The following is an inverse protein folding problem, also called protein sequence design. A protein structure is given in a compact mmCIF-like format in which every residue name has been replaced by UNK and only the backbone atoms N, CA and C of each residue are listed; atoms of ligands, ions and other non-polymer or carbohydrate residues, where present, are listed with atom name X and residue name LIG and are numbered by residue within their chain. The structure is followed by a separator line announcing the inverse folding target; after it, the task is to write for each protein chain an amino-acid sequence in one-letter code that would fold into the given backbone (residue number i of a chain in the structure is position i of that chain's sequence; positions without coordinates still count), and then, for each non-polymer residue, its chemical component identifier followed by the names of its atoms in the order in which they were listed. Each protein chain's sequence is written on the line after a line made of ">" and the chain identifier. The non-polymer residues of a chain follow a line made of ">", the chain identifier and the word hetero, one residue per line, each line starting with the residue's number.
data_IF_717949240199
#
_entry.id   IF_717949240199
#
_cell.length_a   1.000
_cell.length_b   1.000
_cell.length_c   1.000
_cell.angle_alpha   90.00
_cell.angle_beta   90.00
_cell.angle_gamma   90.00
#
_symmetry.space_group_name_H-M   'P 1'
#
loop_
_entity.id
_entity.type
_entity.pdbx_description
1 polymer ?
#
# COMPACT_ATOMS: atom_id res chain seq x y z
N UNK A 1 -0.12 -29.54 2.52
CA UNK A 1 -1.28 -30.26 3.06
C UNK A 1 -2.38 -30.37 1.78
N UNK A 2 -3.70 -31.22 2.15
CA UNK A 2 -4.38 -31.44 1.01
C UNK A 2 -5.54 -30.49 1.82
N UNK A 3 -5.90 -30.33 0.57
CA UNK A 3 -7.54 -29.23 1.11
C UNK A 3 -8.92 -30.29 1.99
N UNK A 4 -8.88 -29.89 3.19
CA UNK A 4 -9.68 -30.45 4.36
C UNK A 4 -8.55 -31.12 5.01
N UNK A 5 -7.57 -31.00 4.94
CA UNK A 5 -6.85 -31.40 6.02
C UNK A 5 -6.99 -30.36 7.17
N UNK A 6 -6.93 -31.23 8.59
CA UNK A 6 -7.23 -30.22 9.77
C UNK A 6 -5.24 -30.40 10.45
N UNK A 7 -5.24 -29.41 11.05
CA UNK A 7 -4.49 -28.98 12.20
C UNK A 7 -4.34 -28.21 13.46
N UNK A 8 -4.12 -29.01 14.58
CA UNK A 8 -4.10 -29.09 15.67
C UNK A 8 -3.02 -27.95 16.37
N UNK A 9 -2.64 -26.87 16.80
CA UNK A 9 -1.92 -26.14 18.15
C UNK A 9 -2.91 -26.28 19.60
N UNK A 10 -1.72 -26.70 20.01
CA UNK A 10 -2.02 -27.28 21.52
C UNK A 10 -1.13 -26.49 22.64
N UNK A 11 0.22 -26.11 22.43
CA UNK A 11 1.26 -25.78 22.74
C UNK A 11 1.19 -24.28 23.73
N UNK A 12 0.26 -23.84 23.28
CA UNK A 12 -0.11 -22.01 23.57
C UNK A 12 -1.33 -21.72 23.30
N UNK A 13 -1.73 -21.64 22.77
CA UNK A 13 -2.95 -21.26 22.16
C UNK A 13 -3.61 -22.40 21.43
N UNK A 14 -5.04 -22.60 21.94
CA UNK A 14 -6.17 -23.97 21.54
C UNK A 14 -6.36 -23.62 20.19
N UNK A 15 -5.58 -24.16 19.20
CA UNK A 15 -6.51 -23.52 17.77
C UNK A 15 -6.45 -24.36 16.42
N UNK A 16 -7.43 -25.01 15.80
CA UNK A 16 -7.87 -25.64 14.93
C UNK A 16 -7.95 -25.42 13.64
N UNK A 17 -7.04 -25.42 12.46
CA UNK A 17 -7.09 -25.20 11.50
C UNK A 17 -7.46 -26.06 10.55
N UNK A 18 -8.04 -25.29 9.55
CA UNK A 18 -8.46 -26.55 8.46
C UNK A 18 -8.06 -25.68 7.13
N UNK A 19 -7.21 -26.64 5.99
CA UNK A 19 -6.67 -26.20 5.07
C UNK A 19 -7.93 -26.12 3.84
N UNK A 20 -8.22 -25.03 3.54
CA UNK A 20 -9.23 -24.35 2.39
C UNK A 20 -8.53 -24.53 1.18
N UNK A 21 -6.93 -23.91 0.47
CA UNK A 21 -6.55 -24.28 -0.74
C UNK A 21 -5.28 -24.54 -0.45
N UNK A 22 -4.87 -25.04 -1.28
CA UNK A 22 -3.62 -26.03 -2.02
C UNK A 22 -3.46 -25.53 -3.87
N UNK A 23 -2.49 -24.49 -3.79
CA UNK A 23 -2.37 -24.12 -5.16
C UNK A 23 -0.64 -24.25 -5.80
N UNK A 24 -0.34 -25.26 -5.38
CA UNK A 24 1.25 -25.75 -5.74
C UNK A 24 2.16 -25.03 -5.04
N UNK A 25 2.23 -23.58 -5.04
CA UNK A 25 2.71 -22.42 -4.26
C UNK A 25 2.70 -22.49 -2.69
N UNK A 26 1.50 -22.62 -2.35
CA UNK A 26 0.85 -22.27 -1.12
C UNK A 26 0.01 -22.64 -1.05
N UNK A 27 -0.22 -23.01 0.98
CA UNK A 27 -1.57 -23.39 1.20
C UNK A 27 -2.40 -22.23 2.27
N UNK A 28 -3.84 -22.40 1.89
CA UNK A 28 -4.63 -21.41 3.13
C UNK A 28 -5.24 -22.37 3.72
N UNK A 29 -4.98 -21.68 4.97
CA UNK A 29 -5.47 -22.46 6.59
C UNK A 29 -6.31 -20.93 7.29
N UNK A 30 -7.38 -21.78 7.57
CA UNK A 30 -8.76 -20.66 8.48
C UNK A 30 -8.53 -21.54 9.80
N UNK A 31 -8.51 -20.64 10.72
CA UNK A 31 -8.44 -20.72 12.28
C UNK A 31 -9.85 -21.28 12.49
N UNK A 32 -10.48 -22.19 12.86
CA UNK A 32 -12.24 -22.61 13.28
C UNK A 32 -12.32 -22.46 14.57
N UNK A 33 -11.22 -21.83 15.23
CA UNK A 33 -11.74 -21.41 16.63
C UNK A 33 -11.64 -19.59 16.93
N UNK A 34 -10.85 -19.04 15.65
CA UNK A 34 -10.94 -17.36 16.00
C UNK A 34 -12.13 -16.92 15.45
N UNK A 35 -11.90 -15.50 15.20
CA UNK A 35 -12.76 -14.27 14.31
C UNK A 35 -12.08 -14.50 12.76
N UNK A 36 -11.09 -15.14 12.41
CA UNK A 36 -10.51 -14.79 11.21
C UNK A 36 -9.14 -14.07 11.05
N UNK A 37 -8.75 -13.74 12.63
CA UNK A 37 -7.36 -12.73 12.92
C UNK A 37 -5.90 -13.55 12.79
N UNK A 38 -6.18 -15.32 13.03
CA UNK A 38 -4.95 -16.18 13.31
C UNK A 38 -4.92 -16.23 11.56
N UNK A 39 -6.09 -16.56 10.66
CA UNK A 39 -6.06 -17.36 9.15
C UNK A 39 -4.40 -17.30 8.34
N UNK A 40 -4.21 -18.50 7.76
CA UNK A 40 -2.95 -18.29 7.48
C UNK A 40 -2.88 -18.54 6.36
N UNK A 41 -3.31 -17.43 5.27
CA UNK A 41 -3.92 -17.49 3.88
C UNK A 41 -2.68 -16.41 3.26
N UNK A 42 -2.43 -16.74 1.92
CA UNK A 42 -1.07 -16.01 1.39
C UNK A 42 -1.92 -14.58 0.80
N UNK A 43 -1.60 -13.68 0.95
CA UNK A 43 -1.83 -11.97 0.89
C UNK A 43 -1.09 -10.93 -0.30
N UNK A 44 -1.59 -11.08 -1.52
CA UNK A 44 -0.73 -10.00 -2.47
C UNK A 44 -0.78 -8.37 -1.83
N UNK A 45 -0.08 -7.68 -2.32
CA UNK A 45 0.54 -6.62 -1.81
C UNK A 45 1.11 -5.99 -2.46
N UNK A 46 0.43 -4.46 -3.13
CA UNK A 46 1.56 -3.67 -3.57
C UNK A 46 1.75 -2.65 -2.97
N UNK A 47 3.02 -2.27 -2.79
CA UNK A 47 3.75 -1.42 -1.76
C UNK A 47 4.37 -0.37 -3.29
N UNK A 48 3.87 0.77 -2.77
CA UNK A 48 4.79 1.82 -3.53
C UNK A 48 5.24 2.57 -2.67
N UNK A 49 6.61 2.74 -2.81
CA UNK A 49 7.38 4.69 -1.58
C UNK A 49 8.13 5.02 -2.17
N UNK A 50 7.97 6.29 -1.72
CA UNK A 50 8.84 7.09 -2.45
C UNK A 50 9.19 8.40 -1.78
N UNK A 51 10.50 9.07 -1.84
CA UNK A 51 10.45 10.26 -0.69
C UNK A 51 10.67 11.37 -1.24
N UNK A 52 9.82 11.89 0.10
CA UNK A 52 9.02 13.20 0.05
C UNK A 52 10.04 14.46 0.74
N UNK A 53 10.62 15.45 -0.12
CA UNK A 53 11.56 16.50 0.60
C UNK A 53 10.84 17.90 0.16
N UNK A 54 10.66 18.14 1.25
CA UNK A 54 10.77 19.93 1.11
C UNK A 54 11.62 21.00 0.47
N UNK A 55 11.73 20.99 -0.71
CA UNK A 55 12.58 22.16 -0.77
C UNK A 55 12.34 23.81 -1.16
N UNK A 56 10.90 24.19 -0.54
CA UNK A 56 10.81 25.31 -0.49
C UNK A 56 10.20 25.90 0.19
N UNK A 57 9.44 27.13 1.12
CA UNK A 57 8.43 27.72 1.63
C UNK A 57 8.72 27.52 3.10
N UNK A 58 8.35 28.63 3.93
CA UNK A 58 8.51 29.29 4.80
C UNK A 58 8.09 28.53 6.30
N UNK A 59 6.89 27.78 5.94
CA UNK A 59 6.00 26.59 7.07
C UNK A 59 6.27 25.23 6.32
N UNK A 60 6.70 25.10 5.23
CA UNK A 60 7.39 23.51 4.72
C UNK A 60 6.91 23.10 3.65
N UNK A 61 7.26 22.36 3.35
CA UNK A 61 5.92 21.49 1.44
C UNK A 61 5.05 20.87 1.55
N UNK A 62 4.17 21.48 0.69
CA UNK A 62 3.12 20.75 0.50
C UNK A 62 2.63 19.80 -0.61
N UNK A 63 2.12 18.75 -0.90
CA UNK A 63 2.48 17.84 -1.51
C UNK A 63 0.62 17.47 -1.58
N UNK A 64 -0.01 17.20 -2.75
CA UNK A 64 -0.93 17.35 -3.20
C UNK A 64 -1.62 16.59 -4.26
N UNK A 65 -2.53 15.91 -4.87
CA UNK A 65 -3.15 15.36 -5.77
C UNK A 65 -2.63 14.21 -6.14
N UNK A 66 -2.06 13.22 -5.21
CA UNK A 66 -1.81 11.86 -5.51
C UNK A 66 -2.58 11.08 -5.93
N UNK A 67 -2.39 10.21 -6.96
CA UNK A 67 -3.15 9.52 -7.62
C UNK A 67 -2.46 8.43 -8.40
N UNK A 68 -3.19 7.41 -8.36
CA UNK A 68 -2.49 6.05 -8.49
C UNK A 68 -3.38 6.01 -10.25
N UNK A 69 -2.21 5.65 -11.27
CA UNK A 69 -3.24 5.20 -12.93
C UNK A 69 -3.13 4.10 -13.14
N UNK A 70 -4.03 3.82 -14.09
CA UNK A 70 -4.26 2.42 -14.18
C UNK A 70 -4.85 2.22 -15.97
N UNK A 71 -4.99 1.52 -16.49
CA UNK A 71 -5.19 1.65 -18.05
C UNK A 71 -6.60 2.34 -18.59
N UNK A 72 -7.26 2.64 -17.87
CA UNK A 72 -8.49 3.16 -18.15
C UNK A 72 -8.38 5.18 -17.58
N UNK A 73 -6.94 5.30 -17.06
CA UNK A 73 -6.79 6.87 -16.42
C UNK A 73 -7.05 6.49 -14.84
N UNK A 74 -6.72 7.88 -14.30
CA UNK A 74 -6.21 7.80 -12.60
C UNK A 74 -7.44 7.46 -11.77
N UNK A 75 -7.36 6.38 -10.52
CA UNK A 75 -8.48 5.82 -9.80
C UNK A 75 -9.24 7.44 -9.03
N UNK A 76 -9.89 7.55 -8.85
CA UNK A 76 -11.13 8.71 -8.03
C UNK A 76 -11.09 8.41 -6.29
N UNK A 77 -10.11 8.98 -5.60
CA UNK A 77 -10.13 8.86 -4.22
C UNK A 77 -11.63 8.71 -3.50
N UNK A 78 -12.15 8.06 -3.10
CA UNK A 78 -13.48 8.40 -2.61
C UNK A 78 -13.89 8.25 -0.85
N UNK A 79 -13.34 7.86 -0.09
CA UNK A 79 -12.89 7.54 1.78
C UNK A 79 -11.82 7.35 2.23
N UNK A 80 -11.30 8.60 3.08
CA UNK A 80 -10.27 7.79 4.06
C UNK A 80 -10.38 8.10 5.28
N UNK A 81 -9.42 7.41 5.80
CA UNK A 81 -9.04 7.93 7.20
C UNK A 81 -8.44 9.02 7.82
N UNK A 82 -9.06 10.18 8.83
CA UNK A 82 -8.61 11.41 8.82
C UNK A 82 -7.16 11.36 10.36
N UNK A 83 -6.47 10.62 9.74
CA UNK A 83 -5.06 9.99 10.70
C UNK A 83 -3.70 11.26 10.39
N UNK A 84 -2.73 11.58 11.03
CA UNK A 84 -1.90 12.14 10.71
C UNK A 84 -1.06 11.53 10.03
N UNK A 85 -0.42 10.31 10.03
CA UNK A 85 0.71 9.62 9.79
C UNK A 85 0.50 8.22 9.23
N UNK A 86 -0.51 7.67 9.07
CA UNK A 86 -1.17 6.61 8.57
C UNK A 86 -2.90 6.75 8.69
N UNK A 87 -2.86 6.91 7.28
CA UNK A 87 -4.55 6.13 6.68
C UNK A 87 -4.87 5.59 5.79
N UNK A 88 -6.12 4.51 6.09
CA UNK A 88 -6.37 3.72 5.22
C UNK A 88 -7.20 4.60 3.85
N UNK A 89 -7.22 4.46 2.74
CA UNK A 89 -8.39 4.68 1.88
C UNK A 89 -8.96 4.14 1.18
N UNK A 90 -10.22 4.79 0.26
CA UNK A 90 -10.18 3.98 -1.02
C UNK A 90 -10.22 4.72 -2.18
N UNK A 91 -10.11 3.70 -2.78
CA UNK A 91 -10.27 4.42 -4.82
C UNK A 91 -11.08 3.60 -5.83
N UNK A 92 -12.08 4.59 -6.78
CA UNK A 92 -12.27 4.01 -7.85
C UNK A 92 -11.42 3.91 -9.15
N UNK A 93 -11.30 2.62 -9.79
CA UNK A 93 -10.69 2.38 -10.95
C UNK A 93 -11.33 3.01 -11.93
N UNK A 94 -12.06 4.49 -12.31
CA UNK A 94 -13.26 5.07 -13.05
C UNK A 94 -12.38 6.22 -14.47
N UNK A 95 -10.64 5.80 -13.96
CA UNK A 95 -10.60 7.23 -15.05
C UNK A 95 -10.81 8.48 -14.91
N UNK A 96 -11.26 9.02 -13.96
CA UNK A 96 -11.78 9.90 -13.12
C UNK A 96 -11.07 10.77 -12.33
N UNK A 97 -10.13 10.07 -11.91
CA UNK A 97 -9.45 11.16 -10.77
C UNK A 97 -8.88 12.28 -10.35
N UNK A 98 -8.16 12.88 -12.24
CA UNK A 98 -7.84 14.31 -11.58
C UNK A 98 -8.96 14.91 -12.35
N UNK A 99 -10.01 15.10 -12.20
CA UNK A 99 -11.45 15.66 -12.43
C UNK A 99 -12.16 15.44 -11.06
N UNK A 100 -11.75 14.91 -9.80
CA UNK A 100 -12.20 15.02 -8.45
C UNK A 100 -11.71 15.63 -7.39
N UNK A 101 -12.26 16.85 -6.66
CA UNK A 101 -11.02 17.90 -5.49
C UNK A 101 -10.56 16.94 -4.34
N UNK A 102 -11.96 16.43 -3.80
CA UNK A 102 -12.28 16.08 -2.79
C UNK A 102 -12.73 14.26 -2.55
N UNK A 103 -12.18 14.15 -1.01
CA UNK A 103 -12.89 12.52 -0.70
C UNK A 103 -13.99 12.65 0.75
N UNK A 104 -14.86 11.39 1.28
CA UNK A 104 -15.11 11.74 2.45
C UNK A 104 -14.23 11.23 3.30
N UNK A 105 -14.35 11.79 4.53
CA UNK A 105 -14.14 10.89 5.79
C UNK A 105 -14.62 9.96 6.43
N UNK A 106 -14.30 8.79 6.59
CA UNK A 106 -14.85 7.89 7.16
C UNK A 106 -13.54 7.08 7.61
N UNK A 107 -14.12 7.24 9.52
CA UNK A 107 -13.53 6.31 10.43
C UNK A 107 -12.81 4.64 10.32
N UNK A 108 -13.85 4.06 9.08
CA UNK A 108 -13.46 3.07 8.84
C UNK A 108 -13.44 2.14 7.07
N UNK A 109 -12.94 3.25 6.15
CA UNK A 109 -12.93 2.95 4.88
C UNK A 109 -12.85 1.40 4.52
N UNK A 110 -14.22 1.04 4.00
CA UNK A 110 -14.15 -0.70 3.66
C UNK A 110 -15.05 -0.69 2.05
N UNK A 111 -13.69 -1.33 1.24
CA UNK A 111 -14.77 -1.66 -0.23
C UNK A 111 -15.57 -1.86 -0.31
N UNK A 112 -15.99 -1.32 -1.58
CA UNK A 112 -16.63 -2.28 -2.60
C UNK A 112 -16.60 -2.43 -3.51
N UNK A 113 -17.16 -3.87 -4.53
CA UNK A 113 -16.39 -4.38 -5.44
C UNK A 113 -15.57 -3.95 -6.48
N UNK A 114 -15.77 -2.69 -6.86
CA UNK A 114 -14.26 -2.17 -7.64
C UNK A 114 -13.40 -0.98 -7.16
N UNK A 115 -13.28 -1.08 -5.96
CA UNK A 115 -12.72 -0.29 -5.03
C UNK A 115 -11.57 -0.66 -4.65
N UNK A 116 -10.15 0.03 -4.96
CA UNK A 116 -9.12 -0.54 -4.78
C UNK A 116 -9.04 0.39 -2.73
N UNK A 117 -8.47 -0.93 -1.60
CA UNK A 117 -8.24 -0.34 -0.63
C UNK A 117 -6.44 -0.12 -0.41
N UNK A 118 -6.11 0.59 -0.13
CA UNK A 118 -4.86 1.30 0.70
C UNK A 118 -4.67 2.00 1.83
N UNK A 119 -3.45 1.33 2.32
CA UNK A 119 -3.11 2.30 3.39
C UNK A 119 -1.73 3.54 3.24
N UNK A 120 -1.79 4.35 3.37
CA UNK A 120 -0.21 5.23 3.07
C UNK A 120 -0.33 6.20 4.71
N UNK A 121 1.32 5.83 4.41
CA UNK A 121 2.64 6.02 5.45
C UNK A 121 3.51 6.95 5.71
N UNK A 122 3.47 8.08 6.36
CA UNK A 122 4.68 8.32 6.24
C UNK A 122 4.82 9.12 7.89
N UNK A 123 5.94 10.48 7.99
CA UNK A 123 6.31 10.78 9.21
C UNK A 123 6.77 12.30 8.90
N UNK A 124 6.78 13.05 10.09
CA UNK A 124 6.97 14.29 10.00
C UNK A 124 6.09 15.30 9.50
N UNK A 125 4.98 15.26 9.38
CA UNK A 125 3.97 16.26 9.38
C UNK A 125 3.42 17.30 10.00
N UNK A 126 3.19 18.50 9.44
CA UNK A 126 3.41 19.73 10.50
C UNK A 126 1.90 18.97 11.00
N UNK A 127 1.80 19.49 12.14
CA UNK A 127 1.02 19.13 13.19
C UNK A 127 -0.17 20.66 13.51
N UNK A 128 -1.22 20.17 12.31
CA UNK A 128 -2.43 20.94 12.36
C UNK A 128 -3.58 20.30 12.22
N UNK A 129 -4.76 20.46 12.61
CA UNK A 129 -6.15 19.70 12.44
C UNK A 129 -6.28 19.65 11.01
N UNK A 130 -5.35 19.97 9.77
CA UNK A 130 -5.74 20.02 8.23
C UNK A 130 -4.59 19.67 7.44
N UNK A 131 -3.58 19.53 7.96
CA UNK A 131 -2.27 18.44 7.81
C UNK A 131 -2.39 17.42 8.09
N UNK A 132 -2.64 16.46 7.28
CA UNK A 132 -2.76 14.89 7.32
C UNK A 132 -2.65 14.12 6.28
N UNK A 133 -2.14 12.65 6.56
CA UNK A 133 -1.60 12.33 5.39
C UNK A 133 -2.17 11.83 3.93
N UNK A 134 -3.60 11.62 4.20
CA UNK A 134 -5.00 11.38 3.53
C UNK A 134 -5.00 12.66 2.34
N UNK A 135 -4.74 14.06 2.92
CA UNK A 135 -5.11 15.18 2.78
C UNK A 135 -4.30 15.22 1.16
N UNK A 136 -3.05 14.37 0.61
CA UNK A 136 -2.16 14.39 -0.57
C UNK A 136 -3.15 13.65 -1.60
N UNK A 137 -4.52 13.70 -0.99
CA UNK A 137 -5.43 13.07 -2.64
C UNK A 137 -5.76 14.13 -2.61
N UNK A 138 -6.36 15.48 -1.71
CA UNK A 138 -7.27 16.82 -2.59
C UNK A 138 -6.15 17.25 -3.72
N UNK A 139 -7.24 17.75 -4.51
CA UNK A 139 -6.91 18.40 -5.51
C UNK A 139 -6.41 19.74 -4.96
N UNK A 140 -5.47 20.47 -5.15
CA UNK A 140 -4.78 21.46 -5.19
C UNK A 140 -5.41 22.52 -5.92
N UNK A 141 -6.62 23.65 -5.05
CA UNK A 141 -6.57 24.48 -6.01
C UNK A 141 -6.61 26.10 -5.21
N UNK A 142 -4.96 25.94 -4.18
CA UNK A 142 -4.95 27.59 -3.94
C UNK A 142 -5.32 27.33 -2.39
N UNK A 143 -5.23 26.58 -1.78
CA UNK A 143 -6.28 26.24 -0.07
C UNK A 143 -4.74 25.61 0.44
N UNK A 144 -4.54 26.20 2.07
CA UNK A 144 -3.91 25.80 2.93
C UNK A 144 -4.49 24.46 3.46
N UNK A 145 -5.65 23.70 3.24
CA UNK A 145 -6.22 22.64 3.73
C UNK A 145 -6.15 21.61 1.90
N UNK A 146 -5.74 21.87 1.27
CA UNK A 146 -5.76 21.23 -0.03
C UNK A 146 -4.58 20.43 -0.11
N UNK A 147 -3.63 20.24 0.84
CA UNK A 147 -2.77 19.29 0.70
C UNK A 147 -2.10 18.66 1.80
N UNK A 148 -1.40 17.60 2.24
CA UNK A 148 -0.33 17.49 3.69
C UNK A 148 0.58 18.64 3.16
N UNK A 149 0.90 19.13 4.31
CA UNK A 149 1.96 19.80 4.70
C UNK A 149 3.00 19.00 5.56
N UNK A 150 4.59 18.89 4.93
CA UNK A 150 5.39 17.99 5.44
C UNK A 150 6.17 19.39 6.64
N UNK A 151 7.22 18.98 7.39
CA UNK A 151 7.55 19.99 7.94
C UNK A 151 9.18 21.01 7.69
N UNK A 152 8.90 21.69 8.15
CA UNK A 152 10.14 22.92 6.57
C UNK A 152 11.17 22.47 6.70
N UNK A 153 11.72 21.18 7.16
CA UNK A 153 12.95 20.72 6.29
C UNK A 153 13.13 18.94 6.09
N UNK A 154 13.57 18.60 5.30
CA UNK A 154 14.08 17.00 5.25
C UNK A 154 13.50 15.91 3.90
N UNK A 155 14.00 15.26 4.20
CA UNK A 155 13.12 14.35 3.61
C UNK A 155 12.73 13.18 4.02
N UNK A 156 11.21 12.64 4.19
CA UNK A 156 10.14 11.15 4.45
C UNK A 156 9.86 10.63 3.65
N UNK A 157 10.07 9.64 3.88
CA UNK A 157 10.05 8.32 2.96
C UNK A 157 8.24 8.26 3.38
N UNK A 158 7.55 8.06 2.48
CA UNK A 158 6.15 7.80 2.20
C UNK A 158 6.02 6.32 1.44
N UNK A 159 5.09 5.71 2.10
CA UNK A 159 4.54 4.39 1.46
C UNK A 159 2.74 4.42 1.53
N UNK A 160 2.59 3.21 0.32
CA UNK A 160 1.77 3.36 0.31
C UNK A 160 1.78 1.78 0.16
N UNK A 161 0.54 0.89 0.99
CA UNK A 161 0.54 -0.44 0.61
C UNK A 161 -1.59 -0.62 0.01
N UNK A 162 -1.41 -1.04 -1.51
CA UNK A 162 -2.19 -1.52 -1.81
C UNK A 162 -3.34 -2.91 -1.46
N UNK A 163 -3.87 -3.45 -1.62
CA UNK A 163 -4.73 -4.54 -1.71
C UNK A 163 -5.92 -5.08 -2.57
N UNK A 164 -6.05 -6.37 -2.53
CA UNK A 164 -6.97 -6.74 -3.85
C UNK A 164 -6.93 -6.00 -4.84
N UNK A 165 -5.68 -5.56 -5.88
CA UNK A 165 -6.00 -4.44 -7.07
C UNK A 165 -4.63 -5.16 -7.91
N UNK A 166 -5.37 -4.79 -9.00
CA UNK A 166 -4.15 -5.12 -9.97
C UNK A 166 -3.06 -3.69 -9.95
N UNK A 167 -1.97 -4.30 -10.70
CA UNK A 167 -0.59 -2.74 -10.32
C UNK A 167 -1.05 -1.67 -11.22
N UNK A 168 -0.49 -0.46 -10.06
CA UNK A 168 -0.79 0.18 -11.08
C UNK A 168 0.02 0.58 -12.18
N UNK A 169 -0.05 1.25 -13.39
CA UNK A 169 0.77 1.40 -14.43
C UNK A 169 1.53 3.21 -14.19
N UNK A 170 0.97 4.44 -13.77
CA UNK A 170 1.37 5.12 -12.83
C UNK A 170 0.63 5.79 -11.72
N UNK A 171 1.82 6.82 -11.38
CA UNK A 171 1.78 7.21 -10.34
C UNK A 171 2.11 9.20 -10.30
N UNK A 172 1.21 10.12 -10.07
CA UNK A 172 0.76 11.33 -10.40
C UNK A 172 0.87 12.11 -8.74
N UNK A 173 1.41 13.12 -8.66
CA UNK A 173 0.99 14.06 -7.32
C UNK A 173 1.87 15.14 -8.02
N UNK A 174 1.50 16.42 -7.20
CA UNK A 174 1.99 17.91 -7.29
C UNK A 174 2.67 17.97 -6.09
N UNK A 175 3.93 18.51 -6.31
CA UNK A 175 4.90 19.08 -5.59
C UNK A 175 4.85 20.58 -5.21
N UNK A 176 3.63 21.27 -5.82
CA UNK A 176 3.61 22.67 -5.12
C UNK A 176 2.38 22.95 -4.55
N UNK A 177 1.98 23.47 -3.38
CA UNK A 177 0.65 24.45 -2.57
C UNK A 177 0.88 25.45 -2.02
N UNK A 178 0.41 25.72 -0.97
CA UNK A 178 -0.10 27.06 -0.35
C UNK A 178 1.38 27.47 0.85
N UNK A 179 2.25 26.03 0.97
CA UNK A 179 3.00 26.63 2.61
C UNK A 179 4.06 26.66 1.67
N UNK A 180 4.35 25.91 -0.15
CA UNK A 180 5.89 25.82 -0.13
C UNK A 180 5.66 24.48 -1.31
N UNK A 181 7.22 24.32 -1.17
CA UNK A 181 7.18 23.21 -2.56
C UNK A 181 7.99 21.51 -2.29
N UNK A 182 7.70 20.59 -2.37
CA UNK A 182 8.27 19.41 -2.61
C UNK A 182 8.51 18.90 -3.73
N UNK A 183 10.38 17.96 -3.37
CA UNK A 183 10.49 16.99 -4.46
C UNK A 183 9.85 15.69 -4.29
N UNK A 184 9.38 14.71 -4.89
CA UNK A 184 9.45 13.43 -5.20
C UNK A 184 10.64 13.08 -6.29
N UNK A 185 11.04 12.11 -5.00
CA UNK A 185 12.60 10.92 -5.76
C UNK A 185 12.59 9.34 -5.25
N UNK A 186 13.66 8.76 -5.54
CA UNK A 186 13.64 7.66 -5.31
C UNK A 186 12.51 6.56 -5.18
N UNK A 187 11.25 6.82 -6.26
CA UNK A 187 10.15 6.08 -6.32
C UNK A 187 10.43 4.62 -6.34
N UNK A 188 9.84 3.15 -5.83
CA UNK A 188 10.27 2.15 -5.64
C UNK A 188 8.53 1.57 -6.01
N UNK A 189 8.48 0.73 -6.62
CA UNK A 189 7.40 -0.15 -6.40
C UNK A 189 7.69 -1.45 -6.68
N UNK A 190 6.68 -2.29 -5.63
CA UNK A 190 6.99 -3.92 -5.65
C UNK A 190 5.95 -4.40 -5.30
N UNK A 191 5.72 -5.79 -6.02
CA UNK A 191 4.12 -6.62 -5.74
C UNK A 191 5.14 -7.91 -4.65
N UNK A 192 4.26 -8.19 -3.31
CA UNK A 192 4.59 -8.96 -2.92
C UNK A 192 3.64 -9.96 -2.07
N UNK A 193 4.26 -11.11 -1.66
CA UNK A 193 2.75 -11.96 -1.05
C UNK A 193 3.72 -12.23 0.10
N UNK A 194 2.36 -12.00 1.15
CA UNK A 194 2.60 -11.90 2.49
C UNK A 194 2.20 -13.52 3.07
N UNK A 195 2.35 -13.84 4.29
CA UNK A 195 2.02 -15.14 4.96
C UNK A 195 2.20 -14.26 6.41
N UNK A 196 0.94 -14.05 7.07
CA UNK A 196 0.62 -13.08 8.11
C UNK A 196 1.29 -11.70 8.13
N UNK A 197 2.64 -11.69 8.57
CA UNK A 197 3.46 -10.30 8.18
C UNK A 197 4.26 -10.47 8.02
N UNK A 198 4.84 -11.86 7.52
CA UNK A 198 6.02 -12.37 6.83
C UNK A 198 5.99 -11.98 5.27
N UNK A 199 6.42 -11.54 4.96
CA UNK A 199 7.12 -11.47 3.44
C UNK A 199 7.79 -12.66 2.67
N UNK A 200 7.44 -13.43 1.45
CA UNK A 200 7.80 -14.40 1.24
C UNK A 200 8.50 -14.55 0.37
N UNK A 201 7.69 -13.84 -1.38
CA UNK A 201 7.86 -13.57 -2.56
C UNK A 201 8.04 -11.93 -2.77
N UNK A 202 8.33 -11.03 -3.46
CA UNK A 202 8.68 -10.08 -4.46
C UNK A 202 9.07 -10.16 -5.53
N UNK A 203 8.64 -9.16 -6.09
CA UNK A 203 8.69 -8.89 -7.63
C UNK A 203 8.77 -7.37 -7.59
N UNK A 204 10.08 -7.03 -7.99
CA UNK A 204 10.27 -5.48 -8.34
C UNK A 204 10.24 -5.11 -9.80
N UNK A 205 9.42 -3.55 -10.18
CA UNK A 205 8.96 -2.83 -10.70
C UNK A 205 10.15 -2.03 -11.13
N UNK A 206 9.95 -1.50 -12.64
CA UNK A 206 10.43 -0.34 -13.05
C UNK A 206 9.63 0.86 -12.65
N UNK A 207 10.18 2.35 -12.49
CA UNK A 207 9.78 3.60 -12.26
C UNK A 207 10.80 4.57 -13.05
N UNK A 208 9.88 4.96 -13.80
CA UNK A 208 10.62 5.96 -14.86
C UNK A 208 9.80 7.29 -14.75
N UNK A 209 10.65 8.33 -14.30
CA UNK A 209 10.03 9.32 -14.08
C UNK A 209 9.83 10.02 -15.95
N UNK A 210 8.35 10.34 -16.23
CA UNK A 210 7.88 11.02 -17.55
C UNK A 210 7.88 12.92 -16.95
N UNK A 211 7.98 13.43 -18.81
CA UNK A 211 7.65 14.66 -18.57
C UNK A 211 6.22 14.92 -18.33
N UNK A 212 5.52 15.55 -17.60
CA UNK A 212 4.13 15.88 -16.94
C UNK A 212 4.14 17.48 -17.89
N UNK A 213 3.25 17.51 -18.60
CA UNK A 213 2.91 18.61 -19.46
C UNK A 213 2.28 19.44 -18.10
N UNK A 214 2.85 20.59 -18.15
CA UNK A 214 1.73 21.85 -17.29
C UNK A 214 0.44 21.61 -17.51
N UNK A 215 -0.09 21.82 -19.01
CA UNK A 215 -1.55 22.32 -19.50
C UNK A 215 -2.31 21.46 -18.63
N UNK A 216 -1.57 20.34 -19.01
CA UNK A 216 -2.50 18.52 -18.13
C UNK A 216 -2.78 18.71 -16.80
N UNK A 217 -0.81 18.77 -16.10
CA UNK A 217 -0.90 18.29 -14.85
C UNK A 217 -0.66 19.56 -14.00
N UNK A 218 -0.62 20.55 -14.08
CA UNK A 218 -0.27 21.96 -13.70
C UNK A 218 1.23 21.83 -13.28
N UNK A 219 1.78 23.18 -12.87
CA UNK A 219 3.33 23.10 -12.42
C UNK A 219 3.80 22.02 -11.22
N UNK A 220 4.85 21.91 -11.14
CA UNK A 220 5.71 21.15 -10.22
C UNK A 220 4.97 19.56 -10.19
N UNK A 221 4.42 19.30 -11.52
CA UNK A 221 3.94 17.80 -11.74
C UNK A 221 5.19 16.78 -11.54
N UNK A 222 4.63 15.81 -10.88
CA UNK A 222 5.81 14.80 -10.63
C UNK A 222 4.39 13.19 -11.41
N UNK A 223 4.90 12.69 -12.19
CA UNK A 223 4.36 11.75 -12.96
C UNK A 223 5.51 10.66 -13.46
N UNK A 224 4.99 9.40 -12.70
CA UNK A 224 5.70 8.51 -12.91
C UNK A 224 5.09 7.29 -13.76
N UNK A 225 5.71 6.34 -14.68
CA UNK A 225 5.32 5.03 -15.39
C UNK A 225 5.92 3.80 -14.51
N UNK A 226 4.85 3.07 -14.06
CA UNK A 226 5.20 1.64 -13.89
C UNK A 226 5.34 0.45 -14.43
N UNK A 227 6.66 -0.26 -14.88
CA UNK A 227 6.17 -0.85 -15.81
C UNK A 227 6.78 -2.35 -15.28
N UNK A 228 6.93 -3.55 -15.63
CA UNK A 228 7.16 -4.81 -15.47
C UNK A 228 9.00 -4.59 -15.82
N UNK A 229 9.29 -5.46 -14.46
CA UNK A 229 11.03 -5.65 -14.74
C UNK A 229 10.82 -6.57 -16.04
N UNK A 230 11.75 -7.10 -16.83
CA UNK A 230 12.31 -8.22 -17.26
C UNK A 230 13.01 -9.14 -16.17
N UNK A 231 12.58 -10.13 -15.30
CA UNK A 231 12.73 -11.20 -15.26
C UNK A 231 13.74 -10.90 -13.64
N UNK A 232 13.78 -11.11 -12.36
CA UNK A 232 14.34 -11.16 -11.16
C UNK A 232 13.21 -11.41 -10.20
N UNK A 233 12.27 -12.96 -10.13
CA UNK A 233 11.30 -12.57 -8.96
C UNK A 233 11.95 -13.45 -7.98
N UNK A 234 12.26 -12.67 -6.44
CA UNK A 234 12.86 -12.92 -5.48
C UNK A 234 12.14 -13.66 -4.44
N UNK A 235 12.22 -15.34 -5.05
CA UNK A 235 11.48 -16.10 -3.64
C UNK A 235 12.52 -16.22 -2.10
N UNK A 236 11.90 -15.92 -1.19
CA UNK A 236 12.37 -16.31 0.37
C UNK A 236 12.16 -17.64 0.40
N UNK A 237 12.59 -18.80 0.52
CA UNK A 237 12.01 -19.97 1.31
C UNK A 237 11.40 -19.75 2.96
N UNK A 238 10.32 -20.22 3.03
CA UNK A 238 9.75 -20.39 4.45
C UNK A 238 10.04 -21.66 5.02
N UNK A 239 10.65 -22.06 5.30
CA UNK A 239 10.96 -23.16 6.18
C UNK A 239 9.43 -22.94 7.10
N UNK A 240 8.65 -23.33 6.41
CA UNK A 240 7.12 -23.80 7.75
C UNK A 240 7.13 -25.48 7.71
N UNK A 241 8.38 -26.12 7.54
CA UNK A 241 8.07 -27.55 8.01
C UNK A 241 7.54 -27.70 9.42
N UNK A 242 6.42 -28.01 9.75
CA UNK A 242 6.04 -28.61 11.07
C UNK A 242 7.52 -29.94 11.07
N UNK A 243 8.18 -30.19 12.01
CA UNK A 243 8.90 -31.28 13.00
C UNK A 243 8.84 -32.40 12.02
N UNK A 244 9.59 -32.20 11.35
CA UNK A 244 9.93 -34.21 10.99
C UNK A 244 10.58 -34.50 12.77
N UNK A 245 9.35 -34.52 13.34
CA UNK A 245 10.41 -35.70 14.77
C UNK A 245 10.08 -36.80 14.43
N UNK A 246 11.64 -37.81 14.03
CA UNK A 246 11.84 -38.47 13.89
C UNK A 246 10.84 -39.72 15.11
N UNK A 247 9.98 -40.43 14.76
CA UNK A 247 9.65 -41.58 15.17
C UNK A 247 10.65 -42.59 15.21
N UNK A 248 11.64 -42.21 16.06
CA UNK A 248 12.76 -43.70 16.38
C UNK A 248 11.80 -44.50 17.68
N UNK A 249 11.45 -45.23 16.32
CA UNK A 249 11.10 -46.71 17.66
C UNK A 249 12.20 -47.35 17.53
N UNK A 250 11.93 -47.49 18.96
CA UNK A 250 12.69 -49.14 19.45
C UNK A 250 12.00 -49.35 20.69
N UNK A 251 11.02 -50.04 19.88
CA UNK A 251 10.53 -51.44 20.65
C UNK A 251 11.92 -52.38 20.84
N UNK A 252 12.48 -52.33 22.53
CA UNK A 252 13.18 -53.91 22.49
C UNK A 252 12.29 -54.56 23.83
N UNK A 253 12.20 -55.94 23.66
CA UNK A 253 11.43 -57.11 23.96
C UNK A 253 12.58 -56.83 25.09
#
# INVERSE_FOLDING_TARGET
>A
AKVGEIWAVLESKKQLFICTANDNDFTSWVDLLGDGSNDIAPKEKIIITFDNTTTGGQYGGCMSDLRLGFENGFATPNKVQDEYENAKFTMTKDGNGLNRSDFTIDSNPTPTDNQIVGTIKTSGIYQETYHKIAHVFKKYNGGADECCLWSSSGSREVSIELENTSMPNKLFARGNGYYGQTEITNVRVKKSIFIGEQEIQSEDFNVEKLEASADTYGDYAFLFEISKQDQIVMKKELNLNPKKTKNTKNVKK
#
